data_IF_439847372206
#
_entry.id   IF_439847372206
#
_cell.length_a   1.000
_cell.length_b   1.000
_cell.length_c   1.000
_cell.angle_alpha   90.00
_cell.angle_beta   90.00
_cell.angle_gamma   90.00
#
_symmetry.space_group_name_H-M   'P 1'
#
loop_
_entity.id
_entity.type
_entity.pdbx_description
1 polymer ?
#
# COMPACT_ATOMS: atom_id res chain seq x y z
N UNK A 1 -5.63 -13.90 -0.54
CA UNK A 1 -4.79 -12.72 0.11
C UNK A 1 -3.71 -13.81 0.56
N UNK A 2 -2.92 -13.18 0.91
CA UNK A 2 -1.44 -14.03 1.41
C UNK A 2 -0.93 -13.01 2.46
N UNK A 3 -0.63 -13.75 3.77
CA UNK A 3 0.01 -13.11 4.89
C UNK A 3 1.36 -12.95 4.24
N UNK A 4 1.68 -11.88 5.13
CA UNK A 4 3.33 -11.70 5.53
C UNK A 4 3.88 -11.09 6.68
N UNK A 5 4.64 -11.30 7.31
CA UNK A 5 5.18 -11.04 8.74
C UNK A 5 6.70 -10.57 8.33
N UNK A 6 6.76 -9.06 9.10
CA UNK A 6 8.23 -8.35 8.91
C UNK A 6 8.48 -7.87 10.14
N UNK A 7 9.89 -7.74 10.53
CA UNK A 7 9.91 -7.47 11.46
C UNK A 7 10.01 -5.63 11.57
N UNK A 8 9.65 -5.14 12.64
CA UNK A 8 10.52 -3.92 12.88
C UNK A 8 10.42 -3.36 14.26
N UNK A 9 11.13 -2.17 14.47
CA UNK A 9 11.57 -1.49 15.87
C UNK A 9 10.02 -0.92 16.66
N UNK A 10 10.05 -1.17 18.13
CA UNK A 10 9.10 -1.32 18.81
C UNK A 10 8.46 0.21 18.63
N UNK A 11 9.17 0.82 18.49
CA UNK A 11 9.19 3.13 18.36
C UNK A 11 8.28 3.32 17.26
N UNK A 12 8.36 2.47 16.17
CA UNK A 12 7.67 2.66 14.76
C UNK A 12 6.48 2.10 14.61
N UNK A 13 6.75 0.73 15.32
CA UNK A 13 5.00 0.19 15.61
C UNK A 13 4.38 1.21 16.16
N UNK A 14 4.32 1.43 17.70
CA UNK A 14 3.64 2.28 18.69
C UNK A 14 3.29 3.80 17.22
N UNK A 15 4.07 4.46 16.27
CA UNK A 15 3.75 5.29 15.76
C UNK A 15 2.85 5.02 14.81
N UNK A 16 3.06 3.93 14.14
CA UNK A 16 2.15 3.05 13.10
C UNK A 16 0.57 2.73 14.01
N UNK A 17 0.59 2.70 15.09
CA UNK A 17 -0.76 2.04 15.86
C UNK A 17 -1.47 3.81 16.18
N UNK A 18 -0.60 4.47 16.58
CA UNK A 18 -1.19 5.89 16.65
C UNK A 18 -2.05 6.66 15.42
N UNK A 19 -1.18 6.71 14.49
CA UNK A 19 -1.39 6.97 13.12
C UNK A 19 -2.74 6.08 12.61
N UNK A 20 -2.70 5.18 12.64
CA UNK A 20 -3.61 3.94 12.10
C UNK A 20 -4.90 4.50 13.04
N UNK A 21 -4.82 4.70 14.40
CA UNK A 21 -6.30 4.67 15.21
C UNK A 21 -6.45 6.19 14.88
N UNK A 22 -5.93 7.43 14.77
CA UNK A 22 -6.21 8.19 14.76
C UNK A 22 -7.04 8.74 13.47
N UNK A 23 -6.82 7.75 12.25
CA UNK A 23 -7.37 8.01 11.18
C UNK A 23 -8.53 6.85 10.92
N UNK A 24 -9.31 5.97 11.69
CA UNK A 24 -9.83 4.74 12.00
C UNK A 24 -9.57 3.67 10.96
N UNK A 25 -8.16 3.60 10.44
CA UNK A 25 -7.62 2.35 9.90
C UNK A 25 -7.24 1.76 10.78
N UNK A 26 -6.89 0.30 10.00
CA UNK A 26 -6.38 -0.91 10.87
C UNK A 26 -4.49 -0.83 10.03
N UNK A 27 -3.71 -0.95 10.43
CA UNK A 27 -2.38 -1.30 10.79
C UNK A 27 -2.26 -2.18 9.52
N UNK A 28 -2.45 -2.89 8.83
CA UNK A 28 -2.41 -3.64 7.72
C UNK A 28 -2.96 -2.63 6.45
N UNK A 29 -4.18 -1.64 6.64
CA UNK A 29 -4.70 -1.07 5.77
C UNK A 29 -3.55 0.36 5.13
N UNK A 30 -3.00 0.83 6.55
CA UNK A 30 -1.78 1.70 6.83
C UNK A 30 -0.68 1.37 5.92
N UNK A 31 -0.06 0.16 6.07
CA UNK A 31 0.61 -0.33 5.62
C UNK A 31 1.07 -0.53 4.15
N UNK A 32 -0.45 -1.42 3.33
CA UNK A 32 -0.84 -1.19 2.35
C UNK A 32 -1.09 -0.07 1.62
N UNK A 33 -1.60 0.88 2.22
CA UNK A 33 -1.45 2.32 1.43
C UNK A 33 -0.07 2.56 1.21
N UNK A 34 0.72 3.19 2.11
CA UNK A 34 2.42 3.61 2.21
C UNK A 34 2.74 2.75 1.06
N UNK A 35 2.94 1.03 0.69
CA UNK A 35 3.76 0.05 0.10
C UNK A 35 2.95 0.60 -1.08
N UNK A 36 1.55 0.91 -1.71
CA UNK A 36 1.22 1.49 -2.64
C UNK A 36 1.43 2.92 -3.17
N UNK A 37 1.47 3.50 -2.18
CA UNK A 37 2.07 4.69 -2.37
C UNK A 37 3.96 4.80 -2.68
N UNK A 38 4.65 4.06 -2.07
CA UNK A 38 5.81 4.11 -2.50
C UNK A 38 6.14 3.18 -3.64
N UNK A 39 5.20 2.02 -4.14
CA UNK A 39 5.64 1.93 -5.39
C UNK A 39 4.62 2.47 -6.47
N UNK A 40 3.97 3.41 -6.16
CA UNK A 40 3.67 4.67 -7.65
C UNK A 40 4.76 5.36 -8.02
N UNK A 41 5.65 5.97 -6.61
CA UNK A 41 6.41 6.52 -6.47
C UNK A 41 7.44 5.66 -7.80
N UNK A 42 8.15 5.30 -7.31
CA UNK A 42 10.09 4.52 -7.57
C UNK A 42 9.20 3.55 -9.13
N UNK A 43 7.92 2.50 -9.34
CA UNK A 43 7.79 1.60 -10.51
C UNK A 43 6.79 2.67 -11.34
N UNK A 44 6.03 3.66 -10.82
CA UNK A 44 5.26 4.05 -11.69
C UNK A 44 3.87 3.46 -11.47
N UNK A 45 2.40 3.80 -11.90
CA UNK A 45 1.19 2.91 -11.68
C UNK A 45 1.64 1.75 -12.27
N UNK A 46 1.54 0.38 -11.77
CA UNK A 46 1.51 -1.14 -11.89
C UNK A 46 0.63 -0.88 -12.95
N UNK A 47 1.26 -0.88 -14.37
CA UNK A 47 -0.13 -1.69 -15.18
C UNK A 47 -0.62 -2.84 -14.80
N UNK A 48 -1.77 -3.09 -14.31
CA UNK A 48 -2.01 -3.84 -13.90
C UNK A 48 -2.35 -5.21 -14.50
N UNK A 49 -1.23 -6.32 -14.24
CA UNK A 49 -1.40 -7.05 -15.65
C UNK A 49 -2.50 -8.24 -14.69
N UNK A 50 -3.87 -7.84 -14.81
CA UNK A 50 -4.37 -8.95 -14.54
C UNK A 50 -4.20 -10.28 -15.57
N UNK A 51 -4.08 -10.81 -15.48
CA UNK A 51 -3.74 -11.99 -16.30
C UNK A 51 -2.66 -11.76 -17.64
N UNK A 52 -1.86 -10.91 -17.36
CA UNK A 52 -0.56 -10.76 -18.10
C UNK A 52 -1.52 -9.17 -19.62
N UNK A 53 -2.22 -8.54 -19.55
CA UNK A 53 -3.19 -7.89 -20.26
C UNK A 53 -2.66 -6.57 -19.84
N UNK A 54 -1.93 -5.79 -20.58
CA UNK A 54 -1.47 -4.37 -20.27
C UNK A 54 -2.96 -3.22 -20.75
N UNK A 55 -3.60 -2.44 -19.94
CA UNK A 55 -4.70 -1.97 -20.26
C UNK A 55 -4.22 -0.43 -19.21
N UNK A 56 -4.30 0.32 -20.25
CA UNK A 56 -3.96 1.77 -19.88
C UNK A 56 -5.83 2.33 -19.75
N UNK A 57 -5.69 2.75 -18.08
CA UNK A 57 -7.29 3.79 -18.15
C UNK A 57 -6.96 4.72 -18.86
N UNK A 58 -7.15 4.91 -20.32
CA UNK A 58 -7.33 6.33 -20.63
C UNK A 58 -8.64 6.71 -19.99
N UNK A 59 -8.57 8.04 -19.55
CA UNK A 59 -9.07 9.04 -19.27
C UNK A 59 -9.97 9.75 -20.18
N UNK A 60 -11.05 9.32 -20.76
CA UNK A 60 -12.10 9.89 -21.87
C UNK A 60 -12.81 11.47 -21.06
N UNK A 61 -12.40 12.13 -21.97
CA UNK A 61 -13.34 13.57 -21.65
C UNK A 61 -14.33 13.39 -21.90
#
# INVERSE_FOLDING_TARGET
MRVVTFKVDEELLEKLDYYARQRGKTRSEVIREALEHLLREEIGEPTTTIAGIKIKKIRIL
#
